data_IF_692635991870
#
_entry.id   IF_692635991870
#
_cell.length_a   1.000
_cell.length_b   1.000
_cell.length_c   1.000
_cell.angle_alpha   90.00
_cell.angle_beta   90.00
_cell.angle_gamma   90.00
#
_symmetry.space_group_name_H-M   'P 1'
#
loop_
_entity.id
_entity.type
_entity.pdbx_description
1 polymer ?
#
# COMPACT_ATOMS: atom_id res chain seq x y z
N UNK A 1 -13.66 13.95 9.76
CA UNK A 1 -13.54 13.08 9.77
C UNK A 1 -12.21 12.61 9.72
N UNK A 2 -11.64 11.39 9.95
CA UNK A 2 -9.95 11.04 10.06
C UNK A 2 -10.16 10.25 8.27
N UNK A 3 -9.09 10.88 7.89
CA UNK A 3 -8.78 10.34 6.54
C UNK A 3 -8.88 9.00 6.51
N UNK A 4 -8.15 8.46 7.75
CA UNK A 4 -7.95 7.04 7.59
C UNK A 4 -8.85 5.76 7.23
N UNK A 5 -10.05 6.80 7.80
CA UNK A 5 -11.70 6.12 8.11
C UNK A 5 -12.40 6.01 6.74
N UNK A 6 -12.34 7.17 5.56
CA UNK A 6 -12.48 7.23 4.46
C UNK A 6 -11.53 6.26 3.64
N UNK A 7 -10.14 6.21 3.47
CA UNK A 7 -9.13 5.17 2.50
C UNK A 7 -9.36 3.78 3.22
N UNK A 8 -9.65 3.51 4.66
CA UNK A 8 -10.10 2.13 5.03
C UNK A 8 -11.20 1.57 4.66
N UNK A 9 -12.48 2.88 4.43
CA UNK A 9 -14.31 2.43 3.26
C UNK A 9 -13.86 1.85 2.30
N UNK A 10 -12.81 2.70 1.57
CA UNK A 10 -12.58 2.37 0.03
C UNK A 10 -11.87 1.13 -0.24
N UNK A 11 -11.00 0.68 0.87
CA UNK A 11 -10.27 -0.99 0.87
C UNK A 11 -11.67 -1.54 0.85
N UNK A 12 -11.84 -1.69 2.03
CA UNK A 12 -12.99 -2.72 2.40
C UNK A 12 -14.07 -2.98 1.25
N UNK A 13 -14.45 -1.66 0.55
CA UNK A 13 -15.51 -2.16 -0.43
C UNK A 13 -14.80 -2.82 -1.58
N UNK A 14 -13.63 -2.62 -1.91
CA UNK A 14 -12.72 -2.62 -3.48
C UNK A 14 -11.69 -4.26 -2.74
N UNK A 15 -11.64 -4.81 -1.58
CA UNK A 15 -10.96 -5.78 -0.93
C UNK A 15 -11.36 -7.70 -1.65
N UNK A 16 -13.05 -7.16 -1.94
CA UNK A 16 -13.00 -8.72 -2.84
C UNK A 16 -12.63 -8.50 -4.06
N UNK A 17 -12.61 -7.84 -4.48
CA UNK A 17 -12.30 -7.43 -5.96
C UNK A 17 -10.76 -7.17 -6.08
N UNK A 18 -10.09 -7.00 -5.44
CA UNK A 18 -8.59 -7.01 -5.17
C UNK A 18 -7.79 -8.55 -5.49
N UNK A 19 -8.70 -9.59 -4.51
CA UNK A 19 -8.09 -10.79 -4.89
C UNK A 19 -8.05 -11.62 -6.26
N UNK A 20 -8.69 -10.80 -6.68
CA UNK A 20 -8.85 -11.59 -8.28
C UNK A 20 -7.86 -11.15 -9.36
N UNK A 21 -6.41 -11.20 -10.02
CA UNK A 21 -5.82 -10.79 -10.66
C UNK A 21 -4.44 -11.84 -10.97
N UNK A 22 -4.09 -12.22 -11.96
CA UNK A 22 -3.49 -13.28 -12.92
C UNK A 22 -1.75 -13.23 -13.02
N UNK A 23 -1.18 -13.91 -12.99
CA UNK A 23 0.47 -14.58 -12.98
C UNK A 23 1.60 -13.91 -13.65
N UNK A 24 2.56 -13.89 -12.60
CA UNK A 24 3.71 -13.18 -13.13
C UNK A 24 4.53 -12.27 -12.44
N UNK A 25 3.79 -10.75 -12.74
CA UNK A 25 4.09 -9.47 -11.94
C UNK A 25 3.07 -10.04 -10.95
N UNK A 26 2.69 -10.19 -10.89
CA UNK A 26 1.03 -10.89 -9.77
C UNK A 26 2.00 -11.16 -8.46
N UNK A 27 3.20 -11.66 -8.68
CA UNK A 27 4.13 -12.17 -6.89
C UNK A 27 4.36 -10.69 -5.79
N UNK A 28 4.73 -9.67 -6.91
CA UNK A 28 4.78 -8.16 -5.79
C UNK A 28 3.68 -7.53 -5.84
N UNK A 29 3.06 -7.66 -6.54
CA UNK A 29 1.38 -7.15 -6.48
C UNK A 29 0.65 -8.12 -5.38
N UNK A 30 0.75 -9.01 -5.30
CA UNK A 30 0.15 -10.24 -4.24
C UNK A 30 1.16 -9.93 -3.21
N UNK A 31 1.79 -10.09 -2.94
CA UNK A 31 2.73 -9.64 -1.46
C UNK A 31 1.93 -8.02 -0.84
N UNK A 32 2.59 -7.11 -1.83
CA UNK A 32 1.28 -5.74 -1.78
C UNK A 32 0.10 -5.67 -1.32
N UNK A 33 -0.50 -6.66 -2.11
CA UNK A 33 -2.10 -6.66 -1.17
C UNK A 33 -2.17 -7.96 -0.09
N UNK A 34 -1.08 -8.61 0.18
CA UNK A 34 -1.05 -9.22 1.08
C UNK A 34 -0.97 -8.32 2.99
N UNK A 35 -0.04 -7.55 2.38
CA UNK A 35 0.48 -6.07 3.30
C UNK A 35 -0.51 -5.42 3.59
N UNK A 36 -1.44 -4.82 2.24
CA UNK A 36 -2.34 -3.67 3.07
C UNK A 36 -3.45 -4.20 3.82
N UNK A 37 -3.87 -5.64 3.32
CA UNK A 37 -5.02 -6.80 4.02
C UNK A 37 -4.29 -6.81 5.54
N UNK A 38 -3.25 -7.27 5.51
CA UNK A 38 -3.04 -7.66 6.71
C UNK A 38 -2.75 -6.24 7.53
N UNK A 39 -2.65 -5.33 7.12
CA UNK A 39 -2.43 -3.75 7.90
C UNK A 39 -3.86 -3.66 7.94
N UNK A 40 -4.79 -3.74 7.05
CA UNK A 40 -6.26 -3.05 7.20
C UNK A 40 -6.74 -4.14 8.41
N UNK A 41 -6.64 -5.49 8.48
CA UNK A 41 -6.82 -6.32 9.50
C UNK A 41 -6.62 -5.77 10.75
N UNK A 42 -5.25 -5.59 11.43
CA UNK A 42 -4.33 -4.95 12.11
C UNK A 42 -4.48 -3.75 12.84
N UNK A 43 -4.61 -2.81 11.93
CA UNK A 43 -5.18 -1.38 12.39
C UNK A 43 -6.67 -1.53 12.70
N UNK A 44 -7.58 -2.55 12.10
CA UNK A 44 -9.11 -2.29 12.79
C UNK A 44 -9.52 -3.29 13.99
N UNK A 45 -8.40 -4.06 14.33
CA UNK A 45 -8.27 -5.42 15.28
C UNK A 45 -7.72 -4.84 16.68
N UNK A 46 -6.91 -3.33 16.29
CA UNK A 46 -6.02 -2.72 17.24
C UNK A 46 -5.02 -3.31 17.82
N UNK A 47 -4.29 -4.42 17.03
CA UNK A 47 -3.36 -5.18 16.69
C UNK A 47 -1.96 -4.03 17.70
N UNK A 48 -1.23 -4.79 18.56
CA UNK A 48 -0.22 -4.10 18.86
C UNK A 48 1.13 -3.63 17.90
N UNK A 49 1.41 -2.58 18.13
CA UNK A 49 2.31 -2.00 16.83
C UNK A 49 3.76 -3.01 16.14
N UNK A 50 4.32 -3.36 17.10
CA UNK A 50 5.21 -4.45 17.06
C UNK A 50 5.16 -5.88 16.26
N UNK A 51 3.68 -6.35 16.55
CA UNK A 51 2.84 -7.20 15.84
C UNK A 51 3.02 -7.11 14.11
N UNK A 52 2.36 -5.43 14.47
CA UNK A 52 1.69 -5.46 13.02
C UNK A 52 3.30 -4.98 12.18
N UNK A 53 4.28 -4.39 12.60
CA UNK A 53 5.78 -4.45 12.10
C UNK A 53 6.82 -5.80 12.10
N UNK A 54 6.37 -6.79 12.88
CA UNK A 54 6.56 -8.06 12.23
C UNK A 54 6.26 -8.75 11.04
N UNK A 55 4.82 -8.36 11.32
CA UNK A 55 3.34 -9.10 9.69
C UNK A 55 4.02 -9.02 8.74
N UNK A 56 4.64 -7.74 8.35
CA UNK A 56 4.72 -7.03 7.28
C UNK A 56 6.07 -7.99 6.34
N UNK A 57 5.55 -8.55 5.45
CA UNK A 57 6.37 -9.57 4.08
C UNK A 57 7.14 -8.61 3.47
N UNK A 58 8.33 -9.16 2.90
CA UNK A 58 9.08 -8.62 1.82
C UNK A 58 9.93 -9.65 1.05
N UNK A 59 9.69 -10.77 1.29
CA UNK A 59 10.11 -11.88 1.03
C UNK A 59 10.64 -12.29 -0.65
N UNK A 60 9.06 -12.11 -1.23
CA UNK A 60 8.74 -12.11 -2.34
C UNK A 60 9.15 -11.56 -3.34
N UNK A 61 9.47 -9.63 -3.07
CA UNK A 61 10.05 -8.46 -3.56
C UNK A 61 11.56 -9.07 -3.43
N UNK A 62 12.51 -9.57 -2.07
CA UNK A 62 13.54 -9.36 -2.35
C UNK A 62 14.12 -10.81 -2.92
N UNK A 63 13.31 -12.15 -2.92
CA UNK A 63 13.75 -13.08 -3.84
C UNK A 63 13.84 -12.43 -5.40
N UNK A 64 12.60 -11.93 -5.83
CA UNK A 64 12.42 -11.35 -7.23
C UNK A 64 13.71 -10.58 -7.75
N UNK A 65 14.22 -9.72 -6.88
CA UNK A 65 15.05 -8.65 -6.99
C UNK A 65 16.19 -9.07 -7.15
N UNK A 66 16.58 -10.44 -6.13
CA UNK A 66 17.83 -11.20 -6.22
C UNK A 66 18.00 -12.58 -7.52
N UNK A 67 16.30 -12.28 -8.10
CA UNK A 67 17.17 -13.02 -9.42
C UNK A 67 16.89 -12.32 -10.62
N UNK A 68 17.24 -11.18 -10.31
CA UNK A 68 17.14 -9.84 -11.72
C UNK A 68 16.27 -9.53 -11.83
N UNK A 69 14.95 -9.27 -11.48
CA UNK A 69 13.73 -9.03 -11.78
C UNK A 69 13.83 -7.74 -12.53
N UNK A 70 13.58 -6.89 -13.39
CA UNK A 70 13.53 -5.46 -13.79
C UNK A 70 12.32 -5.45 -13.19
N UNK A 71 12.50 -4.64 -12.61
CA UNK A 71 10.52 -3.15 -11.99
C UNK A 71 10.31 -2.59 -12.89
N UNK A 72 11.00 -2.38 -14.21
CA UNK A 72 10.47 -1.78 -15.23
C UNK A 72 9.50 -2.50 -15.98
N UNK A 73 9.53 -3.97 -15.64
CA UNK A 73 8.38 -5.07 -16.39
C UNK A 73 7.02 -5.09 -15.89
N UNK A 74 7.39 -3.91 -14.11
CA UNK A 74 5.82 -3.46 -13.97
C UNK A 74 5.31 -2.39 -14.81
N UNK A 75 3.93 -2.42 -14.99
CA UNK A 75 3.75 -1.55 -16.30
C UNK A 75 4.23 0.53 -15.88
N UNK A 76 4.85 0.85 -16.90
CA UNK A 76 5.79 2.13 -17.06
C UNK A 76 4.28 3.46 -17.32
N UNK A 77 3.32 3.02 -15.74
CA UNK A 77 2.26 4.04 -16.24
C UNK A 77 3.01 4.98 -14.93
N UNK A 78 2.49 6.44 -15.57
CA UNK A 78 3.14 7.27 -14.39
C UNK A 78 1.79 8.08 -13.64
N UNK A 79 1.63 8.11 -12.36
CA UNK A 79 0.97 8.83 -11.48
C UNK A 79 0.63 9.72 -12.43
N UNK A 80 -0.99 10.50 -12.46
CA UNK A 80 -1.36 11.72 -12.88
C UNK A 80 -2.26 12.18 -11.90
N UNK A 81 -2.42 13.90 -11.70
CA UNK A 81 -3.69 14.22 -11.32
C UNK A 81 -5.00 13.88 -11.13
N UNK A 82 -5.40 13.19 -12.30
CA UNK A 82 -6.36 12.37 -12.49
C UNK A 82 -6.61 11.33 -12.00
N UNK A 83 -5.59 10.44 -11.78
CA UNK A 83 -5.59 9.46 -10.97
C UNK A 83 -5.75 9.59 -9.43
N UNK A 84 -5.22 10.69 -8.75
CA UNK A 84 -5.60 11.01 -7.64
C UNK A 84 -6.30 11.74 -6.86
N UNK A 85 -7.36 12.18 -7.79
CA UNK A 85 -8.38 13.00 -7.30
C UNK A 85 -8.28 14.25 -6.82
N UNK A 86 -8.81 13.93 -5.63
CA UNK A 86 -8.60 15.46 -4.41
C UNK A 86 -7.69 14.93 -3.53
N UNK A 87 -6.92 13.86 -3.21
CA UNK A 87 -5.81 13.18 -2.33
C UNK A 87 -5.00 14.09 -2.39
N UNK A 88 -4.60 15.60 -1.80
CA UNK A 88 -3.85 16.38 -2.14
C UNK A 88 -2.32 15.36 -1.25
N UNK A 89 -2.79 14.52 -0.53
CA UNK A 89 -1.16 13.56 0.39
C UNK A 89 -0.45 13.01 -1.03
N UNK A 90 -1.22 13.20 -1.44
CA UNK A 90 -0.59 12.04 -2.83
C UNK A 90 0.21 12.71 -4.17
N UNK A 91 -0.10 14.12 -4.25
CA UNK A 91 0.32 14.69 -5.09
C UNK A 91 1.95 14.85 -5.51
N UNK A 92 2.51 14.48 -4.04
CA UNK A 92 3.85 14.46 -3.82
C UNK A 92 4.78 12.69 -5.04
N UNK A 93 3.38 12.35 -5.48
CA UNK A 93 3.67 11.06 -6.31
C UNK A 93 3.45 11.18 -7.32
N UNK A 94 2.81 12.30 -8.45
CA UNK A 94 2.34 12.25 -9.28
C UNK A 94 3.76 12.21 -10.47
N UNK A 95 3.70 11.96 -11.26
CA UNK A 95 5.06 11.53 -12.69
C UNK A 95 5.56 10.76 -12.19
N UNK A 96 5.52 9.86 -11.17
CA UNK A 96 6.47 8.76 -10.95
C UNK A 96 5.78 7.82 -11.39
N UNK A 97 6.83 6.55 -11.82
CA UNK A 97 6.54 5.19 -12.13
C UNK A 97 6.19 4.18 -11.27
N UNK A 98 5.67 3.50 -11.72
CA UNK A 98 4.99 2.08 -10.65
C UNK A 98 6.73 1.29 -10.06
N UNK A 99 7.79 1.08 -10.62
CA UNK A 99 9.10 0.80 -10.60
C UNK A 99 8.83 1.24 -9.04
N UNK A 100 8.96 2.96 -9.28
CA UNK A 100 9.85 3.60 -8.34
C UNK A 100 9.15 4.09 -6.75
N UNK A 101 7.65 3.25 -7.40
CA UNK A 101 6.52 3.53 -6.32
C UNK A 101 7.03 1.83 -5.23
N UNK A 102 6.61 1.10 -5.76
CA UNK A 102 6.75 0.02 -5.33
C UNK A 102 8.50 -0.21 -4.86
N UNK A 103 9.38 0.18 -5.44
CA UNK A 103 10.74 0.01 -4.43
C UNK A 103 10.73 1.24 -3.23
N UNK A 104 9.79 2.26 -3.44
CA UNK A 104 9.68 2.90 -2.09
C UNK A 104 8.85 2.33 -1.09
N UNK A 105 7.72 1.29 -1.47
CA UNK A 105 7.07 0.46 -0.75
C UNK A 105 8.28 -0.55 0.21
N UNK A 106 8.64 -1.03 -0.38
CA UNK A 106 9.42 -2.10 0.03
C UNK A 106 10.20 -1.54 1.13
N UNK A 107 10.92 -0.09 0.46
CA UNK A 107 12.24 0.47 1.15
C UNK A 107 11.80 1.11 2.79
N UNK A 108 9.93 1.41 3.00
CA UNK A 108 9.69 1.87 3.61
C UNK A 108 9.09 0.70 4.86
N UNK A 109 8.96 -0.65 4.19
CA UNK A 109 8.50 -1.52 5.20
C UNK A 109 10.10 -2.12 6.25
N UNK A 110 10.86 -2.00 5.23
CA UNK A 110 12.22 -2.08 5.94
C UNK A 110 13.32 -1.41 6.64
N UNK A 111 12.83 -0.35 6.46
CA UNK A 111 12.97 0.85 7.35
C UNK A 111 12.29 0.97 8.63
N UNK A 112 10.94 0.56 8.62
CA UNK A 112 9.93 0.31 9.82
C UNK A 112 10.24 -0.93 10.30
N UNK A 113 10.74 -1.98 9.77
CA UNK A 113 11.14 -3.06 10.38
C UNK A 113 12.84 -3.02 11.13
N UNK A 114 13.40 -2.15 10.40
CA UNK A 114 14.86 -2.18 11.02
C UNK A 114 14.70 -0.65 12.47
N UNK A 115 13.98 0.03 11.94
CA UNK A 115 13.58 0.97 13.42
C UNK A 115 13.23 0.32 14.84
N UNK A 116 11.84 -0.15 14.40
CA UNK A 116 11.31 -1.26 15.32
C UNK A 116 12.37 -2.11 16.44
N UNK A 117 13.22 -3.20 14.91
CA UNK A 117 14.19 -3.69 16.27
C UNK A 117 15.21 -2.99 16.66
N UNK A 118 15.30 -1.90 16.42
CA UNK A 118 16.54 -0.84 16.98
C UNK A 118 16.31 -0.25 18.49
N UNK A 119 14.76 0.44 18.66
CA UNK A 119 13.85 0.80 19.26
C UNK A 119 12.69 0.26 19.58
N UNK A 120 12.81 -1.22 20.11
CA UNK A 120 11.89 -1.97 20.43
C UNK A 120 10.13 -1.13 21.41
N UNK A 121 10.73 -0.01 22.17
CA UNK A 121 9.40 0.67 22.60
C UNK A 121 9.44 2.28 22.20
N UNK A 122 9.60 2.23 20.83
CA UNK A 122 9.40 3.64 20.14
C UNK A 122 7.53 3.23 19.45
N UNK A 123 7.10 4.40 19.25
CA UNK A 123 5.74 5.06 18.74
C UNK A 123 5.82 5.14 17.48
N UNK A 124 5.60 3.87 16.81
CA UNK A 124 5.00 3.74 15.21
C UNK A 124 3.73 3.79 14.29
N UNK A 125 2.59 4.52 15.46
CA UNK A 125 1.25 4.32 15.21
C UNK A 125 1.62 4.93 14.10
N UNK A 126 2.04 6.49 13.66
CA UNK A 126 2.22 6.92 12.23
C UNK A 126 2.43 6.81 11.06
N UNK A 127 3.78 6.23 11.51
CA UNK A 127 4.58 5.30 10.35
C UNK A 127 3.83 4.07 9.85
N UNK A 128 3.10 3.07 10.31
CA UNK A 128 2.36 2.06 10.01
C UNK A 128 0.84 3.01 9.32
N UNK A 129 0.03 4.19 9.69
CA UNK A 129 -0.57 4.53 9.17
C UNK A 129 -0.25 5.33 7.75
N UNK A 130 0.82 6.17 8.03
CA UNK A 130 1.67 6.12 6.88
C UNK A 130 1.50 5.72 5.75
N UNK A 131 2.09 4.38 6.09
CA UNK A 131 2.39 3.37 5.15
C UNK A 131 1.44 2.28 4.72
N UNK A 132 0.21 2.41 5.20
CA UNK A 132 -1.00 1.70 5.08
C UNK A 132 -1.59 2.77 3.69
N UNK A 133 -2.12 4.12 4.55
CA UNK A 133 -2.29 5.34 3.30
C UNK A 133 -1.28 5.69 1.57
N UNK A 134 -0.05 4.97 2.09
CA UNK A 134 0.55 4.41 0.30
C UNK A 134 0.55 3.48 -0.15
N UNK A 135 0.03 2.56 0.67
CA UNK A 135 -0.41 1.08 0.11
C UNK A 135 -1.59 0.78 -0.57
N UNK A 136 -2.57 1.92 0.46
CA UNK A 136 -3.78 1.73 -0.62
C UNK A 136 -3.70 2.42 -1.57
N UNK A 137 -3.13 3.62 -2.07
CA UNK A 137 -2.41 4.28 -3.43
C UNK A 137 -1.71 4.11 -4.31
N UNK A 138 -1.13 2.81 -3.89
CA UNK A 138 -0.06 2.10 -5.45
C UNK A 138 -0.77 1.06 -5.31
N UNK A 139 -1.25 0.23 -4.76
CA UNK A 139 -2.44 -0.95 -4.92
C UNK A 139 -3.52 -0.45 -6.27
N UNK A 140 -4.03 0.68 -5.48
CA UNK A 140 -5.24 1.19 -6.44
C UNK A 140 -4.60 1.36 -7.96
N UNK A 141 -3.42 1.94 -7.96
CA UNK A 141 -2.34 2.50 -8.90
C UNK A 141 -2.57 1.42 -9.90
N UNK A 142 -1.65 0.56 -9.43
CA UNK A 142 -0.79 -0.90 -9.91
C UNK A 142 -2.16 -1.63 -10.81
N UNK A 143 -3.83 -1.32 -9.78
CA UNK A 143 -4.86 -2.26 -10.55
C UNK A 143 -5.48 -1.01 -11.63
N UNK A 144 -4.81 -0.11 -11.84
CA UNK A 144 -6.07 1.17 -12.36
C UNK A 144 -7.00 1.41 -12.20
N UNK A 145 -6.96 1.57 -10.94
CA UNK A 145 -8.46 1.88 -10.49
C UNK A 145 -8.26 3.92 -9.43
N UNK A 146 -8.58 4.53 -9.98
CA UNK A 146 -8.63 6.12 -9.58
C UNK A 146 -8.93 6.34 -8.05
N UNK A 147 -8.42 6.76 -7.81
CA UNK A 147 -8.87 6.98 -6.21
C UNK A 147 -10.36 8.46 -6.22
N UNK A 148 -11.39 7.96 -6.76
CA UNK A 148 -12.46 9.04 -6.58
C UNK A 148 -13.53 8.71 -5.14
N UNK A 149 -13.48 10.31 -4.69
CA UNK A 149 -14.39 10.40 -3.63
C UNK A 149 -15.71 9.93 -3.74
N UNK A 150 -16.04 10.08 -5.31
CA UNK A 150 -17.61 9.86 -4.76
C UNK A 150 -18.04 8.38 -4.68
N UNK A 151 -17.15 7.50 -4.37
CA UNK A 151 -17.10 6.04 -4.37
C UNK A 151 -17.44 5.78 -2.60
N UNK A 152 -17.36 7.22 -1.76
CA UNK A 152 -17.34 6.78 -0.76
C UNK A 152 -18.71 7.89 -0.22
N UNK A 153 -19.28 9.07 -0.75
CA UNK A 153 -20.42 9.43 -0.74
C UNK A 153 -21.89 8.16 -1.09
N UNK A 154 -21.51 7.79 -1.49
CA UNK A 154 -22.86 6.49 -1.93
C UNK A 154 -23.42 6.11 -0.47
N UNK A 155 -22.97 5.52 0.28
CA UNK A 155 -23.35 5.05 1.71
C UNK A 155 -23.84 5.88 2.56
N UNK A 156 -24.34 6.89 2.44
CA UNK A 156 -25.81 7.85 3.03
C UNK A 156 -26.71 8.14 2.63
N UNK A 157 -27.28 6.95 2.07
CA UNK A 157 -29.33 7.16 2.14
C UNK A 157 -29.49 5.78 2.99
#
# INVERSE_FOLDING_TARGET
MSIWKELYDIFDKERSRWQQSSAGKQAISFELKANLGFLADALSSGLPQHAIIQGLECSLFEAKIKEGLSLSSLNRRTVTLKFIGEFAEFAKYVGKENCELVENAYSKIKSLQKLALAQPDGNYDLKIKSLFRFLVFLVAHLENRPLDQKSVRHTRD
#
